data_IF_220489995632
#
_entry.id   IF_220489995632
#
_cell.length_a   1.000
_cell.length_b   1.000
_cell.length_c   1.000
_cell.angle_alpha   90.00
_cell.angle_beta   90.00
_cell.angle_gamma   90.00
#
_symmetry.space_group_name_H-M   'P 1'
#
loop_
_entity.id
_entity.type
_entity.pdbx_description
1 polymer ?
#
# COMPACT_ATOMS: atom_id res chain seq x y z
N UNK A 1 -14.94 -31.20 -73.93
CA UNK A 1 -13.95 -31.83 -73.29
C UNK A 1 -13.27 -30.17 -72.68
N UNK A 2 -13.31 -30.55 -71.43
CA UNK A 2 -12.46 -29.74 -70.07
C UNK A 2 -12.73 -29.93 -69.14
N UNK A 3 -12.05 -30.13 -67.93
CA UNK A 3 -12.07 -30.62 -66.63
C UNK A 3 -12.49 -29.73 -65.46
N UNK A 4 -13.50 -30.14 -64.58
CA UNK A 4 -14.06 -29.43 -63.48
C UNK A 4 -12.71 -29.87 -62.45
N UNK A 5 -11.88 -28.77 -62.33
CA UNK A 5 -10.81 -29.40 -60.84
C UNK A 5 -11.95 -28.86 -59.94
N UNK A 6 -11.57 -30.01 -58.81
CA UNK A 6 -12.02 -30.07 -57.81
C UNK A 6 -10.80 -29.24 -57.01
N UNK A 7 -11.02 -28.34 -56.08
CA UNK A 7 -10.25 -27.62 -55.23
C UNK A 7 -10.57 -28.41 -53.63
N UNK A 8 -9.71 -29.23 -53.49
CA UNK A 8 -9.87 -29.76 -52.10
C UNK A 8 -8.86 -28.89 -51.36
N UNK A 9 -9.84 -27.88 -50.40
CA UNK A 9 -9.39 -27.62 -49.40
C UNK A 9 -8.44 -28.26 -48.19
N UNK A 10 -7.16 -28.67 -48.30
CA UNK A 10 -7.32 -29.15 -47.10
C UNK A 10 -6.11 -28.70 -46.23
N UNK A 11 -6.92 -28.13 -45.17
CA UNK A 11 -7.17 -27.47 -43.89
C UNK A 11 -6.01 -28.45 -43.01
N UNK A 12 -4.74 -28.42 -43.08
CA UNK A 12 -3.50 -28.90 -42.06
C UNK A 12 -4.06 -28.33 -40.96
N UNK A 13 -4.84 -29.49 -40.02
CA UNK A 13 -4.84 -29.65 -38.73
C UNK A 13 -3.80 -29.59 -38.06
N UNK A 14 -2.73 -29.17 -38.53
CA UNK A 14 -1.59 -28.88 -37.69
C UNK A 14 -1.50 -27.68 -37.72
N UNK A 15 -2.07 -26.80 -38.47
CA UNK A 15 -1.97 -25.09 -38.15
C UNK A 15 -2.55 -24.59 -37.01
N UNK A 16 -3.65 -25.04 -36.56
CA UNK A 16 -4.61 -24.72 -35.91
C UNK A 16 -4.49 -25.52 -34.60
N UNK A 17 -3.52 -26.24 -34.06
CA UNK A 17 -3.08 -26.44 -32.98
C UNK A 17 -2.00 -25.29 -31.96
N UNK A 18 -1.67 -24.69 -32.73
CA UNK A 18 -0.24 -23.63 -32.67
C UNK A 18 -0.21 -22.13 -32.63
N UNK A 19 -1.54 -21.65 -32.28
CA UNK A 19 -2.72 -20.46 -31.80
C UNK A 19 -2.91 -20.58 -30.68
N UNK A 20 -3.66 -21.47 -29.78
CA UNK A 20 -3.43 -21.71 -28.38
C UNK A 20 -2.43 -21.84 -27.26
N UNK A 21 -2.43 -21.00 -26.57
CA UNK A 21 -1.50 -21.72 -25.31
C UNK A 21 0.21 -21.72 -25.50
N UNK A 22 1.28 -21.02 -26.16
CA UNK A 22 2.27 -20.78 -25.55
C UNK A 22 1.60 -19.35 -24.33
N UNK A 23 0.54 -19.58 -23.31
CA UNK A 23 0.44 -19.22 -21.85
C UNK A 23 1.65 -20.00 -21.16
N UNK A 24 3.03 -19.65 -21.72
CA UNK A 24 3.96 -20.26 -20.08
C UNK A 24 3.29 -19.52 -19.12
N UNK A 25 2.65 -20.19 -18.21
CA UNK A 25 3.25 -20.18 -16.98
C UNK A 25 4.08 -20.06 -16.48
N UNK A 26 4.63 -18.69 -16.84
CA UNK A 26 5.58 -18.48 -15.56
C UNK A 26 5.00 -18.09 -14.41
N UNK A 27 5.06 -19.12 -13.86
CA UNK A 27 4.28 -18.69 -12.25
C UNK A 27 4.25 -17.66 -11.79
N UNK A 28 4.12 -16.36 -11.75
CA UNK A 28 4.18 -15.38 -11.32
C UNK A 28 4.73 -15.32 -9.70
N UNK A 29 5.75 -15.06 -9.36
CA UNK A 29 6.35 -15.31 -8.17
C UNK A 29 4.94 -14.93 -6.71
N UNK A 30 5.13 -15.86 -6.08
CA UNK A 30 3.95 -15.61 -4.97
C UNK A 30 4.18 -14.07 -4.28
N UNK A 31 3.00 -13.64 -3.90
CA UNK A 31 3.22 -12.33 -2.98
C UNK A 31 4.12 -12.18 -1.79
N UNK A 32 4.31 -13.58 -1.39
CA UNK A 32 5.00 -13.78 0.16
C UNK A 32 6.26 -14.02 -0.06
N UNK A 33 6.95 -13.85 -1.92
CA UNK A 33 8.11 -14.07 -1.91
C UNK A 33 8.61 -12.35 -1.99
N UNK A 34 8.34 -11.14 -1.47
CA UNK A 34 8.23 -9.98 -1.81
C UNK A 34 9.66 -9.75 -0.51
N UNK A 35 10.90 -9.51 -0.78
CA UNK A 35 11.86 -9.90 0.72
C UNK A 35 12.01 -8.19 0.93
N UNK A 36 11.59 -7.78 2.64
CA UNK A 36 11.89 -6.54 3.00
C UNK A 36 13.60 -6.53 2.89
N UNK A 37 13.78 -5.57 2.30
CA UNK A 37 14.94 -4.78 2.59
C UNK A 37 15.64 -3.57 3.10
N UNK A 38 16.84 -3.08 4.06
CA UNK A 38 16.87 -1.87 3.77
C UNK A 38 16.96 -0.54 2.93
N UNK A 39 16.03 0.28 3.25
CA UNK A 39 15.88 1.21 1.83
C UNK A 39 15.97 3.11 2.82
N UNK A 40 16.35 3.45 2.10
CA UNK A 40 16.45 5.32 2.60
C UNK A 40 15.85 6.18 1.42
N UNK A 41 14.92 6.63 1.88
CA UNK A 41 14.52 7.69 0.73
C UNK A 41 16.11 8.69 0.13
N UNK A 42 16.87 8.77 0.11
CA UNK A 42 18.25 9.19 0.10
C UNK A 42 18.88 8.50 -0.95
N UNK A 43 18.72 6.96 -0.75
CA UNK A 43 19.04 5.70 -1.43
C UNK A 43 18.27 5.29 -2.34
N UNK A 44 17.24 5.76 -2.90
CA UNK A 44 15.97 5.44 -3.54
C UNK A 44 16.41 6.47 -4.65
N UNK A 45 16.72 7.49 -3.87
CA UNK A 45 16.60 8.92 -4.86
C UNK A 45 17.79 8.79 -5.60
N UNK A 46 18.87 8.54 -5.14
CA UNK A 46 20.17 8.35 -5.64
C UNK A 46 20.17 7.43 -7.15
N UNK A 47 19.41 6.73 -6.72
CA UNK A 47 19.25 5.29 -8.21
C UNK A 47 18.69 6.04 -9.35
N UNK A 48 19.26 5.68 -10.64
CA UNK A 48 18.81 6.28 -12.46
C UNK A 48 17.23 5.92 -12.26
N UNK A 49 16.63 6.78 -12.76
CA UNK A 49 15.13 6.41 -13.39
C UNK A 49 14.89 5.03 -13.64
N UNK A 50 15.74 4.75 -14.44
CA UNK A 50 15.32 2.91 -14.57
C UNK A 50 15.69 1.93 -13.74
N UNK A 51 16.65 2.33 -12.97
CA UNK A 51 17.05 1.56 -11.28
C UNK A 51 16.14 1.34 -10.71
N UNK A 52 15.33 2.91 -10.64
CA UNK A 52 14.03 3.09 -9.82
C UNK A 52 13.05 2.32 -10.03
N UNK A 53 12.68 2.54 -11.59
CA UNK A 53 11.28 1.56 -11.80
C UNK A 53 11.70 0.27 -11.89
N UNK A 54 12.80 -0.57 -11.78
CA UNK A 54 13.18 -2.11 -11.82
C UNK A 54 13.07 -2.26 -10.46
N UNK A 55 12.89 -0.95 -9.41
CA UNK A 55 13.27 -1.32 -8.04
C UNK A 55 11.82 -1.55 -7.71
N UNK A 56 10.79 -0.58 -8.04
CA UNK A 56 9.40 -0.71 -7.84
C UNK A 56 8.35 -1.99 -7.99
N UNK A 57 8.67 -2.35 -9.56
CA UNK A 57 8.47 -3.67 -10.34
C UNK A 57 8.94 -4.88 -9.12
N UNK A 58 10.10 -5.11 -9.06
CA UNK A 58 10.74 -6.09 -8.03
C UNK A 58 10.13 -6.04 -6.91
N UNK A 59 9.54 -4.69 -6.39
CA UNK A 59 8.73 -4.61 -4.78
C UNK A 59 7.26 -5.21 -5.06
N UNK A 60 6.62 -4.72 -5.81
CA UNK A 60 5.13 -5.07 -6.38
C UNK A 60 4.43 -6.24 -7.36
N UNK A 61 5.12 -6.02 -8.39
CA UNK A 61 4.36 -7.36 -9.41
C UNK A 61 4.29 -8.99 -8.97
N UNK A 62 5.02 -9.28 -7.68
CA UNK A 62 4.43 -10.02 -7.20
C UNK A 62 3.25 -10.15 -6.45
N UNK A 63 2.47 -8.93 -5.71
CA UNK A 63 1.60 -8.48 -5.21
C UNK A 63 0.40 -8.03 -6.28
N UNK A 64 0.62 -7.98 -8.11
CA UNK A 64 -0.29 -7.20 -8.17
C UNK A 64 -1.87 -7.51 -8.07
N UNK A 65 -2.24 -8.59 -7.75
CA UNK A 65 -3.36 -9.02 -7.80
C UNK A 65 -3.95 -8.40 -6.42
N UNK A 66 -3.17 -9.15 -5.23
CA UNK A 66 -3.89 -8.48 -4.27
C UNK A 66 -3.82 -6.99 -3.87
N UNK A 67 -2.96 -6.42 -4.47
CA UNK A 67 -2.78 -4.43 -4.88
C UNK A 67 -4.46 -3.92 -5.06
N UNK A 68 -4.61 -4.85 -6.41
CA UNK A 68 -5.56 -4.53 -7.47
C UNK A 68 -7.38 -5.14 -6.29
N UNK A 69 -7.24 -5.85 -5.81
CA UNK A 69 -8.48 -6.86 -5.22
C UNK A 69 -8.71 -5.58 -4.21
N UNK A 70 -7.60 -5.08 -3.18
CA UNK A 70 -7.68 -4.63 -2.11
C UNK A 70 -8.19 -3.32 -2.16
N UNK A 71 -7.35 -2.32 -3.68
CA UNK A 71 -8.09 -1.22 -4.00
C UNK A 71 -9.42 -1.08 -4.10
N UNK A 72 -9.90 -2.23 -4.55
CA UNK A 72 -11.25 -2.31 -5.54
C UNK A 72 -11.94 -2.17 -4.18
N UNK A 73 -12.13 -3.31 -3.10
CA UNK A 73 -12.71 -3.38 -2.29
C UNK A 73 -13.11 -2.41 -1.20
N UNK A 74 -11.87 -1.07 -1.18
CA UNK A 74 -11.43 -0.09 -0.15
C UNK A 74 -12.03 1.34 -0.88
N UNK A 75 -12.62 0.95 -2.39
CA UNK A 75 -12.67 2.26 -3.22
C UNK A 75 -11.54 3.08 -3.34
N UNK A 76 -10.58 2.93 -3.22
CA UNK A 76 -9.45 3.66 -3.35
C UNK A 76 -8.58 3.21 -4.68
N UNK A 77 -7.62 4.29 -5.20
CA UNK A 77 -7.01 4.40 -6.68
C UNK A 77 -6.13 3.06 -6.13
N UNK A 78 -5.65 1.81 -7.16
CA UNK A 78 -4.29 1.27 -6.81
C UNK A 78 -3.51 2.14 -7.33
N UNK A 79 -3.12 2.96 -8.00
CA UNK A 79 -1.90 3.63 -8.11
C UNK A 79 -1.42 4.45 -6.79
N UNK A 80 -2.50 4.76 -5.63
CA UNK A 80 -2.66 5.28 -4.76
C UNK A 80 -1.54 4.62 -3.65
N UNK A 81 -2.13 3.23 -3.69
CA UNK A 81 -1.93 1.90 -2.82
C UNK A 81 -0.75 1.44 -2.71
N UNK A 82 -0.36 1.28 -4.32
CA UNK A 82 1.48 1.18 -4.62
C UNK A 82 2.39 2.11 -4.28
N UNK A 83 2.18 3.32 -4.66
CA UNK A 83 2.85 4.50 -4.12
C UNK A 83 2.79 4.40 -2.91
N UNK A 84 1.61 4.58 -1.77
CA UNK A 84 1.58 4.28 -0.39
C UNK A 84 2.80 3.12 0.42
N UNK A 85 2.63 2.14 -0.18
CA UNK A 85 3.40 1.04 0.11
C UNK A 85 4.52 0.98 -0.26
N UNK A 86 5.24 1.50 -1.45
CA UNK A 86 6.75 1.62 -2.29
C UNK A 86 7.03 3.06 -1.25
N UNK A 87 6.28 3.68 -0.93
CA UNK A 87 7.34 4.40 0.16
C UNK A 87 7.34 4.52 1.32
N UNK A 88 6.71 3.06 2.33
CA UNK A 88 7.14 2.49 3.41
C UNK A 88 8.18 1.73 2.95
N UNK A 89 8.27 1.00 1.92
CA UNK A 89 9.52 0.28 2.04
C UNK A 89 11.03 1.09 0.93
N UNK A 90 10.03 1.93 0.90
CA UNK A 90 11.57 3.01 0.52
C UNK A 90 12.48 3.74 1.64
N UNK A 91 11.39 3.68 3.09
CA UNK A 91 11.93 4.31 4.58
C UNK A 91 12.21 2.89 5.51
N UNK A 92 12.29 1.95 4.93
CA UNK A 92 12.69 0.15 6.21
C UNK A 92 13.93 0.74 6.35
N UNK A 93 14.21 1.05 8.04
CA UNK A 93 15.36 0.96 8.74
C UNK A 93 15.23 -0.60 9.80
N UNK A 94 16.17 -1.62 9.01
CA UNK A 94 16.05 -2.85 9.29
C UNK A 94 16.54 -3.14 11.04
N UNK A 95 17.29 -2.03 11.60
CA UNK A 95 17.44 -2.40 13.07
C UNK A 95 15.91 -2.30 13.80
N UNK A 96 14.77 -1.78 13.13
CA UNK A 96 13.57 -1.50 13.93
C UNK A 96 12.82 -3.63 13.75
N UNK A 97 13.42 -4.09 12.61
CA UNK A 97 12.74 -5.28 12.41
C UNK A 97 13.37 -6.15 13.04
N UNK A 98 14.57 -6.22 13.48
CA UNK A 98 15.10 -7.33 14.57
C UNK A 98 14.99 -7.75 15.67
N UNK A 99 14.52 -6.05 16.55
CA UNK A 99 13.44 -6.13 17.93
C UNK A 99 12.51 -6.51 17.88
N UNK A 100 11.58 -6.12 16.97
CA UNK A 100 9.91 -6.20 16.70
C UNK A 100 9.96 -8.00 16.55
N UNK A 101 10.66 -8.69 16.45
CA UNK A 101 10.91 -9.86 16.44
C UNK A 101 11.07 -10.47 17.45
N UNK A 102 11.50 -9.96 18.68
CA UNK A 102 12.07 -10.28 19.82
C UNK A 102 11.00 -10.01 21.02
N UNK A 103 9.57 -9.55 20.86
CA UNK A 103 9.08 -9.28 21.49
C UNK A 103 7.78 -8.61 21.12
N UNK A 104 7.22 -9.03 20.14
CA UNK A 104 5.80 -8.47 19.26
C UNK A 104 4.95 -7.51 20.23
N UNK A 105 5.04 -5.75 20.42
CA UNK A 105 4.23 -5.14 21.18
C UNK A 105 4.17 -3.97 20.81
N UNK A 106 4.93 -3.63 20.01
CA UNK A 106 5.38 -2.21 18.85
C UNK A 106 5.90 -2.61 17.97
N UNK A 107 5.62 -1.66 17.10
CA UNK A 107 6.55 -1.81 15.79
C UNK A 107 5.66 -1.31 14.46
N UNK A 108 6.23 -1.53 13.07
CA UNK A 108 5.81 -1.04 12.15
C UNK A 108 6.01 -2.78 11.27
N UNK A 109 4.93 -3.06 10.60
CA UNK A 109 5.19 -4.94 10.42
C UNK A 109 4.74 -5.19 8.89
N UNK A 110 5.40 -5.78 8.03
CA UNK A 110 4.71 -6.06 7.02
C UNK A 110 5.33 -5.47 5.54
N UNK A 111 5.09 -5.68 4.65
CA UNK A 111 5.21 -4.64 3.24
C UNK A 111 4.72 -3.66 3.24
N UNK A 112 3.82 -3.25 4.00
CA UNK A 112 2.80 -2.29 4.13
C UNK A 112 3.29 -1.19 5.46
N UNK A 113 4.24 -2.13 6.15
CA UNK A 113 5.24 -1.22 7.31
C UNK A 113 4.19 -0.50 8.57
N UNK A 114 2.88 -1.26 8.49
CA UNK A 114 1.81 -0.39 9.47
C UNK A 114 2.43 -1.08 10.72
N UNK A 115 1.73 0.47 11.38
CA UNK A 115 2.22 0.35 13.31
C UNK A 115 0.79 -0.53 13.60
N UNK A 116 1.53 -1.45 14.85
CA UNK A 116 0.09 -2.60 15.38
C UNK A 116 -1.03 -1.62 16.40
N UNK A 117 -0.27 -0.72 16.88
CA UNK A 117 -1.23 -0.27 17.51
C UNK A 117 -1.89 0.81 16.88
N UNK A 118 -1.81 1.31 15.57
CA UNK A 118 -2.58 1.98 14.58
C UNK A 118 -3.73 0.75 13.72
N UNK A 119 -3.27 -0.34 13.54
CA UNK A 119 -3.75 -1.93 13.34
C UNK A 119 -5.16 -1.82 14.19
N UNK A 120 -4.81 -2.16 15.58
CA UNK A 120 -5.79 -1.80 16.30
C UNK A 120 -6.93 -1.04 16.74
N UNK A 121 -5.91 -0.08 16.62
CA UNK A 121 -7.11 1.65 16.94
C UNK A 121 -7.95 1.68 15.84
N UNK A 122 -7.76 1.40 14.69
CA UNK A 122 -8.34 1.60 12.95
C UNK A 122 -9.21 0.66 12.87
N UNK A 123 -8.77 -1.29 13.64
CA UNK A 123 -9.04 -2.11 13.18
C UNK A 123 -8.98 -2.74 11.82
N UNK A 124 -7.90 -2.42 11.10
CA UNK A 124 -7.23 -2.61 9.93
C UNK A 124 -7.14 -4.01 9.49
N UNK A 125 -6.98 -4.88 10.51
CA UNK A 125 -6.96 -6.48 10.56
C UNK A 125 -8.20 -7.16 11.52
N UNK A 126 -8.53 -8.07 11.09
CA UNK A 126 -9.80 -8.45 11.76
C UNK A 126 -9.26 -10.28 12.34
N UNK A 127 -9.13 -9.77 13.61
CA UNK A 127 -8.79 -10.36 15.01
C UNK A 127 -9.82 -10.89 15.62
N UNK A 128 -10.29 -12.43 15.62
CA UNK A 128 -11.48 -12.87 16.29
C UNK A 128 -11.26 -13.24 17.58
N UNK A 129 -12.53 -14.03 18.79
CA UNK A 129 -12.44 -14.61 19.84
C UNK A 129 -11.49 -16.06 19.42
N UNK A 130 -11.99 -16.42 18.92
CA UNK A 130 -11.32 -17.74 17.96
C UNK A 130 -9.71 -17.85 17.97
N UNK A 131 -9.15 -16.63 17.38
CA UNK A 131 -7.81 -16.20 16.93
C UNK A 131 -7.36 -16.10 18.35
N UNK A 132 -7.55 -15.63 19.32
CA UNK A 132 -7.40 -15.08 21.13
C UNK A 132 -7.45 -16.55 21.77
N UNK A 133 -8.75 -17.73 21.47
CA UNK A 133 -8.56 -18.48 22.77
C UNK A 133 -7.33 -19.54 22.15
N UNK A 134 -7.13 -19.53 20.84
CA UNK A 134 -6.50 -20.52 19.84
C UNK A 134 -4.59 -19.81 20.36
N UNK A 135 -4.55 -18.44 20.50
CA UNK A 135 -3.21 -18.18 20.72
C UNK A 135 -3.23 -18.21 22.00
N UNK A 136 -3.97 -18.10 23.34
CA UNK A 136 -3.91 -18.29 24.60
C UNK A 136 -3.78 -19.93 24.94
N UNK A 137 -3.95 -20.40 24.28
CA UNK A 137 -3.80 -22.14 24.61
C UNK A 137 -3.00 -23.06 23.47
N UNK A 138 -2.27 -22.04 23.29
CA UNK A 138 -0.92 -22.81 22.19
C UNK A 138 0.40 -22.72 22.77
N UNK A 139 1.29 -23.70 22.65
CA UNK A 139 2.80 -24.11 23.64
C UNK A 139 3.56 -22.67 23.08
N UNK A 140 3.01 -21.49 22.30
CA UNK A 140 3.91 -20.71 22.29
C UNK A 140 3.58 -19.43 23.25
N UNK A 141 2.59 -19.35 23.61
CA UNK A 141 1.87 -18.82 24.72
C UNK A 141 2.51 -19.39 26.11
N UNK A 142 2.50 -20.77 26.15
CA UNK A 142 3.10 -21.22 27.35
C UNK A 142 4.44 -20.86 27.58
N UNK A 143 5.32 -20.93 26.36
CA UNK A 143 7.12 -20.63 26.27
C UNK A 143 7.00 -19.47 26.88
N UNK A 144 6.18 -18.28 26.59
CA UNK A 144 6.09 -16.56 26.62
C UNK A 144 6.04 -16.70 28.03
N UNK A 145 4.84 -16.65 28.14
CA UNK A 145 3.93 -16.30 29.74
C UNK A 145 3.89 -17.68 30.50
N UNK A 146 4.76 -18.79 30.52
CA UNK A 146 4.67 -19.72 31.50
C UNK A 146 3.25 -20.02 32.02
N UNK A 147 2.78 -20.06 32.98
CA UNK A 147 1.94 -20.37 33.43
C UNK A 147 0.47 -19.93 33.73
N UNK A 148 1.09 -18.57 33.26
CA UNK A 148 0.34 -17.23 33.00
C UNK A 148 -0.03 -17.51 31.84
N UNK A 149 -2.16 -17.10 31.74
CA UNK A 149 -2.49 -16.64 30.11
C UNK A 149 -2.12 -15.05 30.03
N UNK A 150 -1.72 -15.23 28.76
CA UNK A 150 -1.47 -13.28 28.27
C UNK A 150 -2.82 -12.80 28.43
N UNK A 151 -2.74 -11.54 28.59
CA UNK A 151 -4.01 -10.77 28.86
C UNK A 151 -4.46 -10.42 27.69
N UNK A 152 -5.84 -10.23 27.08
CA UNK A 152 -6.35 -10.11 26.22
C UNK A 152 -6.14 -8.60 24.79
N UNK A 153 -5.41 -8.13 25.54
CA UNK A 153 -4.90 -6.78 24.96
C UNK A 153 -3.44 -7.23 24.38
N UNK A 154 -2.56 -7.98 25.14
CA UNK A 154 -1.66 -8.35 24.59
C UNK A 154 -1.59 -10.02 23.54
N UNK A 155 -2.63 -10.39 23.45
CA UNK A 155 -2.76 -11.14 22.54
C UNK A 155 -3.63 -10.71 21.31
N UNK A 156 -4.20 -9.41 21.14
CA UNK A 156 -4.80 -9.27 20.29
C UNK A 156 -3.31 -7.95 19.55
N UNK A 157 -2.54 -7.75 19.93
CA UNK A 157 -1.20 -6.83 19.82
C UNK A 157 -0.39 -8.33 19.06
N UNK A 158 -0.27 -9.85 19.42
CA UNK A 158 0.61 -10.28 19.20
C UNK A 158 -0.03 -10.97 17.75
N UNK A 159 -1.25 -11.28 17.68
CA UNK A 159 -1.91 -12.05 16.83
C UNK A 159 -2.01 -10.90 15.49
N UNK A 160 -1.96 -9.72 15.70
CA UNK A 160 -2.40 -8.45 14.42
C UNK A 160 -0.74 -8.28 14.21
N UNK A 161 0.46 -8.15 14.49
CA UNK A 161 1.59 -8.50 14.31
C UNK A 161 1.97 -9.52 13.53
N UNK A 162 1.43 -10.76 14.07
CA UNK A 162 1.78 -12.20 12.87
C UNK A 162 1.11 -11.78 11.74
N UNK A 163 -0.26 -11.49 12.04
CA UNK A 163 -1.17 -11.32 10.71
C UNK A 163 -0.44 -10.42 9.92
N UNK A 164 0.26 -9.08 10.25
CA UNK A 164 0.44 -7.99 9.55
C UNK A 164 1.34 -9.43 8.78
N UNK A 165 2.57 -9.67 9.36
CA UNK A 165 3.53 -10.19 8.57
C UNK A 165 3.57 -11.28 7.09
N UNK A 166 1.86 -11.13 6.63
CA UNK A 166 1.28 -12.10 5.50
C UNK A 166 1.18 -10.95 4.53
N UNK A 167 1.61 -10.99 3.50
CA UNK A 167 1.80 -9.69 2.53
C UNK A 167 0.20 -9.37 2.28
N UNK A 168 -0.66 -9.99 1.85
CA UNK A 168 -2.14 -10.00 1.46
C UNK A 168 -2.62 -9.19 2.69
N UNK A 169 -2.66 -9.37 4.22
CA UNK A 169 -3.06 -8.71 5.00
C UNK A 169 -2.72 -7.49 5.23
N UNK A 170 -1.55 -7.45 4.95
CA UNK A 170 -0.98 -6.21 5.06
C UNK A 170 -0.96 -4.97 4.05
N UNK A 171 -1.53 -5.67 3.30
CA UNK A 171 -1.82 -5.02 1.71
C UNK A 171 -3.42 -4.67 1.92
N UNK A 172 -4.36 -5.29 2.65
CA UNK A 172 -5.24 -4.86 2.54
C UNK A 172 -5.78 -4.23 3.90
N UNK A 173 -4.99 -3.97 4.65
CA UNK A 173 -4.83 -2.86 6.08
C UNK A 173 -4.48 -1.99 5.40
N UNK A 174 -3.31 -1.58 4.79
CA UNK A 174 -2.62 -0.25 4.03
C UNK A 174 -4.30 0.48 3.13
N UNK A 175 -4.73 -0.40 2.52
CA UNK A 175 -5.82 -0.58 1.89
C UNK A 175 -7.11 0.31 2.61
N UNK A 176 -7.22 -0.40 3.44
CA UNK A 176 -8.20 0.21 4.72
C UNK A 176 -8.02 1.44 5.68
N UNK A 177 -6.86 1.88 5.82
CA UNK A 177 -5.91 3.06 6.20
C UNK A 177 -6.07 4.07 5.29
N UNK A 178 -5.55 3.74 4.39
CA UNK A 178 -6.08 4.86 3.35
C UNK A 178 -7.45 5.26 3.21
N UNK A 179 -8.16 4.43 2.94
CA UNK A 179 -9.27 4.67 3.24
C UNK A 179 -9.76 5.85 4.08
N UNK A 180 -9.58 5.27 5.38
CA UNK A 180 -9.70 5.99 6.86
C UNK A 180 -9.14 7.45 6.65
N UNK A 181 -8.08 7.35 6.13
CA UNK A 181 -7.03 8.78 5.64
C UNK A 181 -8.35 9.74 4.75
N UNK A 182 -8.77 9.24 4.02
CA UNK A 182 -9.68 9.38 2.67
C UNK A 182 -10.63 10.16 3.39
N UNK A 183 -11.29 9.45 4.73
CA UNK A 183 -12.82 9.97 4.79
C UNK A 183 -12.40 10.61 6.11
N UNK A 184 -11.27 10.91 7.01
CA UNK A 184 -10.76 11.47 7.82
C UNK A 184 -10.65 13.27 7.22
N UNK A 185 -9.88 13.39 6.06
CA UNK A 185 -9.41 14.40 5.15
C UNK A 185 -11.18 15.34 4.56
N UNK A 186 -12.13 14.02 4.42
CA UNK A 186 -13.44 14.58 3.81
C UNK A 186 -13.98 15.50 5.28
N UNK A 187 -14.03 14.57 6.64
CA UNK A 187 -14.19 15.50 7.65
C UNK A 187 -13.62 16.58 8.08
N UNK A 188 -12.40 16.43 7.86
CA UNK A 188 -11.47 17.58 8.16
C UNK A 188 -11.51 18.80 6.48
N UNK A 189 -11.91 19.02 5.76
CA UNK A 189 -11.81 19.39 4.52
C UNK A 189 -11.43 20.54 4.46
N UNK A 190 -11.83 21.67 5.65
CA UNK A 190 -11.25 23.05 5.97
C UNK A 190 -10.43 23.49 6.70
N UNK A 191 -8.90 21.82 6.94
CA UNK A 191 -7.96 22.24 7.80
C UNK A 191 -7.25 23.26 6.95
N UNK A 192 -6.57 23.33 7.97
CA UNK A 192 -5.20 23.88 7.09
C UNK A 192 -4.41 23.17 5.83
N UNK A 193 -4.20 21.86 6.67
CA UNK A 193 -3.59 20.64 5.90
C UNK A 193 -3.95 20.14 4.25
N UNK A 194 -5.49 20.20 4.64
CA UNK A 194 -5.94 19.18 3.58
C UNK A 194 -6.14 20.74 2.20
N UNK A 195 -6.45 22.15 2.62
CA UNK A 195 -6.62 23.07 2.36
C UNK A 195 -5.67 23.52 1.13
N UNK A 196 -4.16 22.65 1.61
CA UNK A 196 -3.19 23.23 0.40
C UNK A 196 -3.44 22.37 -0.55
N UNK A 197 -4.24 20.89 -0.45
CA UNK A 197 -4.38 19.96 -1.67
C UNK A 197 -5.35 20.04 -2.33
N UNK A 198 -6.67 20.63 -1.48
CA UNK A 198 -7.63 20.81 -2.26
C UNK A 198 -8.32 21.65 -2.78
N UNK A 199 -8.79 21.99 -4.15
CA UNK A 199 -9.72 23.01 -4.74
C UNK A 199 -10.93 23.04 -4.06
N UNK A 200 -11.35 23.60 -2.29
CA UNK A 200 -12.74 23.65 -1.75
C UNK A 200 -13.03 22.41 -0.98
N UNK A 201 -14.11 22.34 -0.31
CA UNK A 201 -14.60 21.71 0.05
C UNK A 201 -14.88 20.14 -0.50
N UNK A 202 -15.08 19.09 0.09
CA UNK A 202 -15.23 17.93 -0.06
C UNK A 202 -16.70 17.44 -0.21
N UNK A 203 -17.24 17.27 -1.45
CA UNK A 203 -18.88 17.24 -1.38
C UNK A 203 -18.69 15.67 -2.08
N UNK A 204 -18.68 14.53 -1.31
CA UNK A 204 -18.38 13.13 -1.67
C UNK A 204 -20.22 12.68 -1.52
N UNK A 205 -20.77 13.08 -3.25
CA UNK A 205 -21.93 12.34 -3.13
C UNK A 205 -21.84 10.77 -3.80
N UNK A 206 -22.67 9.96 -2.78
CA UNK A 206 -22.83 8.59 -2.40
C UNK A 206 -21.25 7.63 -1.76
N UNK A 207 -20.66 8.52 -1.36
CA UNK A 207 -19.91 8.03 -0.49
C UNK A 207 -18.05 7.09 -1.53
N UNK A 208 -18.39 7.28 -2.78
CA UNK A 208 -17.33 7.41 -3.71
C UNK A 208 -16.40 8.13 -3.56
N UNK A 209 -15.17 7.60 -2.97
CA UNK A 209 -13.95 8.44 -2.57
C UNK A 209 -13.40 8.39 -4.02
N UNK A 210 -13.56 7.90 -5.32
CA UNK A 210 -12.78 8.53 -6.16
C UNK A 210 -13.06 9.49 -6.73
N UNK A 211 -14.09 10.29 -6.66
CA UNK A 211 -14.63 11.65 -6.63
C UNK A 211 -13.54 12.34 -6.11
N UNK A 212 -12.74 12.35 -5.01
CA UNK A 212 -11.58 12.87 -4.88
C UNK A 212 -10.63 13.81 -5.46
N UNK A 213 -10.12 12.93 -6.59
CA UNK A 213 -9.48 13.36 -8.19
C UNK A 213 -10.48 14.90 -8.49
N UNK A 214 -11.72 15.38 -8.20
CA UNK A 214 -12.03 16.09 -8.76
C UNK A 214 -11.96 17.43 -8.04
N UNK A 215 -11.68 17.02 -6.84
CA UNK A 215 -11.30 18.01 -5.90
C UNK A 215 -9.61 18.38 -5.30
N UNK A 216 -9.12 17.54 -5.69
CA UNK A 216 -7.20 17.55 -5.50
C UNK A 216 -6.99 18.60 -6.73
N UNK A 217 -5.82 19.71 -6.51
CA UNK A 217 -5.53 20.59 -6.61
C UNK A 217 -4.41 20.24 -7.91
N UNK A 218 -4.40 20.83 -9.34
CA UNK A 218 -3.11 20.50 -10.21
C UNK A 218 -4.05 20.71 -11.27
N UNK A 219 -3.20 21.11 -12.46
CA UNK A 219 -3.37 21.19 -13.61
C UNK A 219 -3.75 19.65 -14.52
N UNK A 220 -2.85 19.05 -14.29
CA UNK A 220 -2.62 17.58 -14.91
C UNK A 220 -3.47 16.34 -14.26
N UNK A 221 -3.52 15.51 -14.88
CA UNK A 221 -3.50 14.48 -13.95
C UNK A 221 -2.57 13.78 -13.11
N UNK A 222 -1.53 14.10 -13.54
CA UNK A 222 -0.14 13.31 -12.80
C UNK A 222 -0.24 14.42 -11.59
N UNK A 223 -0.07 15.61 -11.54
CA UNK A 223 -0.07 16.77 -10.68
C UNK A 223 -1.34 16.37 -9.34
N UNK A 224 -2.31 15.57 -10.04
CA UNK A 224 -3.74 15.45 -9.21
C UNK A 224 -3.32 13.70 -8.43
N UNK A 225 -2.20 13.40 -9.33
CA UNK A 225 -1.95 11.71 -8.41
C UNK A 225 -0.76 11.96 -7.51
N UNK A 226 0.26 13.03 -7.81
CA UNK A 226 1.24 13.12 -7.01
C UNK A 226 0.77 14.43 -5.81
N UNK A 227 -0.27 15.22 -5.62
CA UNK A 227 -0.63 15.85 -4.86
C UNK A 227 -1.83 14.95 -3.95
N UNK A 228 -2.76 13.77 -4.50
CA UNK A 228 -2.88 12.93 -3.61
C UNK A 228 -2.16 11.83 -2.65
N UNK A 229 -1.35 11.42 -3.42
CA UNK A 229 -0.07 11.10 -2.61
C UNK A 229 0.77 11.18 -1.43
N UNK A 230 1.26 13.11 -1.65
CA UNK A 230 1.41 13.89 -1.00
C UNK A 230 0.70 14.02 0.54
N UNK A 231 -0.88 14.12 0.09
CA UNK A 231 -2.21 14.52 1.17
C UNK A 231 -2.13 13.44 1.84
N UNK A 232 -1.88 12.04 1.62
CA UNK A 232 -2.58 10.66 2.48
C UNK A 232 -1.00 9.96 2.89
N UNK A 233 0.10 10.24 2.34
CA UNK A 233 1.19 9.41 2.97
C UNK A 233 2.02 10.51 4.00
N UNK A 234 1.55 11.42 4.61
CA UNK A 234 1.62 12.40 5.66
C UNK A 234 0.59 11.65 6.95
N UNK A 235 -0.09 11.47 6.92
CA UNK A 235 -1.20 10.76 8.10
C UNK A 235 -0.96 9.32 7.80
N UNK A 236 -0.37 8.60 6.96
CA UNK A 236 -0.21 7.42 7.34
C UNK A 236 0.49 6.92 7.83
N UNK A 237 -0.08 6.19 9.30
CA UNK A 237 0.35 5.74 10.68
C UNK A 237 0.52 6.38 11.36
N UNK A 238 -0.25 7.34 11.18
CA UNK A 238 -0.23 9.04 12.31
C UNK A 238 -1.81 8.98 12.34
N UNK A 239 -2.36 9.23 13.52
CA UNK A 239 -3.65 10.06 13.92
C UNK A 239 -3.57 11.59 14.11
N UNK A 240 -4.48 11.95 13.19
CA UNK A 240 -4.91 13.20 13.35
C UNK A 240 -4.40 14.60 12.44
N UNK A 241 -3.45 14.43 12.07
CA UNK A 241 -2.41 15.40 11.03
C UNK A 241 -3.64 15.95 9.90
N UNK A 242 -4.82 14.99 9.11
CA UNK A 242 -5.32 15.52 8.33
C UNK A 242 -6.48 16.83 8.83
N UNK A 243 -6.35 16.82 10.74
CA UNK A 243 -7.40 17.74 11.17
C UNK A 243 -6.24 18.94 11.90
N UNK A 244 -5.22 19.14 11.48
CA UNK A 244 -4.28 20.13 11.64
C UNK A 244 -4.41 21.69 11.23
N UNK A 245 -4.84 22.35 12.53
CA UNK A 245 -5.04 23.95 11.78
C UNK A 245 -3.30 24.86 11.77
N UNK A 246 -2.52 24.32 11.60
CA UNK A 246 -1.78 24.72 11.90
C UNK A 246 -0.04 23.75 11.26
N UNK A 247 -0.16 23.02 10.28
CA UNK A 247 1.03 21.96 9.72
C UNK A 247 1.95 22.25 9.45
N UNK A 248 1.89 23.77 9.30
CA UNK A 248 3.48 24.50 8.63
C UNK A 248 3.41 24.38 7.04
N UNK A 249 4.16 24.96 6.39
CA UNK A 249 4.59 24.08 4.61
C UNK A 249 4.84 23.13 4.39
N UNK A 250 3.55 22.12 3.90
CA UNK A 250 3.47 20.49 3.62
C UNK A 250 4.59 20.38 2.74
N UNK A 251 5.11 21.71 1.77
CA UNK A 251 5.79 21.58 0.76
C UNK A 251 8.03 21.37 1.13
N UNK A 252 7.79 22.11 2.59
CA UNK A 252 8.94 22.23 3.00
C UNK A 252 9.63 21.42 4.52
N UNK A 253 10.08 19.98 4.00
CA UNK A 253 10.83 19.05 5.33
C UNK A 253 11.83 19.36 6.21
N UNK A 254 12.43 21.05 5.82
CA UNK A 254 13.20 21.90 6.71
C UNK A 254 12.84 22.78 7.83
N UNK A 255 11.64 23.15 7.83
CA UNK A 255 11.48 24.27 8.83
C UNK A 255 10.61 23.36 10.28
N UNK A 256 12.15 22.59 10.68
CA UNK A 256 11.84 21.45 11.94
C UNK A 256 10.53 21.79 12.88
N UNK A 257 9.47 21.60 12.56
CA UNK A 257 8.48 21.77 13.67
C UNK A 257 8.08 20.36 13.80
N UNK A 258 7.23 19.61 14.68
CA UNK A 258 6.62 18.88 14.88
C UNK A 258 6.27 17.75 13.48
N UNK A 259 6.02 17.91 12.67
CA UNK A 259 5.43 17.07 11.52
C UNK A 259 6.46 17.29 10.45
N UNK A 260 8.02 17.23 10.71
CA UNK A 260 9.48 16.76 9.78
C UNK A 260 8.70 15.54 9.09
N UNK A 261 8.57 14.56 10.33
CA UNK A 261 8.28 13.19 9.31
C UNK A 261 7.20 13.27 8.36
N UNK A 262 5.79 13.57 8.59
CA UNK A 262 4.98 13.57 7.70
C UNK A 262 5.47 14.45 6.51
N UNK A 263 6.28 15.25 6.76
CA UNK A 263 6.18 16.36 5.41
C UNK A 263 7.29 15.18 4.76
N UNK A 264 8.42 14.59 5.29
CA UNK A 264 9.29 13.82 4.60
C UNK A 264 8.79 12.73 3.94
N UNK A 265 7.59 12.07 4.12
CA UNK A 265 6.75 11.10 3.52
C UNK A 265 5.93 12.00 3.03
N UNK A 266 5.28 12.64 2.96
CA UNK A 266 4.47 13.75 1.03
C UNK A 266 5.70 13.63 0.41
N UNK A 267 6.52 14.20 0.55
CA UNK A 267 7.71 14.32 -0.28
C UNK A 267 7.99 13.24 -1.11
N UNK A 268 8.62 12.04 -0.13
CA UNK A 268 8.87 10.45 -0.82
C UNK A 268 7.96 10.30 -1.54
N UNK A 269 6.37 10.34 -0.75
CA UNK A 269 5.36 10.25 -2.01
C UNK A 269 4.92 10.34 -3.13
N UNK A 270 5.10 11.65 -3.18
CA UNK A 270 5.21 12.82 -4.41
C UNK A 270 6.10 12.14 -5.68
N UNK A 271 7.65 11.60 -5.31
CA UNK A 271 8.72 11.40 -6.01
C UNK A 271 8.43 10.17 -6.60
N UNK A 272 7.49 9.15 -5.82
CA UNK A 272 7.06 7.71 -6.60
C UNK A 272 6.17 7.75 -7.07
N UNK A 273 5.30 9.00 -7.11
CA UNK A 273 4.10 9.00 -7.49
C UNK A 273 4.70 9.35 -8.83
N UNK A 274 5.43 10.60 -9.40
CA UNK A 274 5.96 10.90 -10.46
C UNK A 274 6.66 10.26 -11.24
N UNK A 275 7.31 9.15 -10.58
CA UNK A 275 8.03 7.90 -11.53
C UNK A 275 7.15 6.94 -12.13
N UNK A 276 6.17 6.55 -10.89
CA UNK A 276 5.52 5.29 -11.55
C UNK A 276 4.20 6.01 -12.71
N UNK A 277 4.23 7.21 -12.83
CA UNK A 277 3.17 8.06 -13.69
C UNK A 277 3.92 8.18 -14.92
N UNK A 278 5.89 8.78 -14.53
CA UNK A 278 6.00 8.86 -15.90
C UNK A 278 6.64 7.44 -16.62
N UNK A 279 6.48 6.33 -15.66
CA UNK A 279 7.31 5.29 -16.15
C UNK A 279 6.30 4.87 -16.37
N UNK A 280 5.13 4.67 -16.19
CA UNK A 280 3.82 3.94 -17.11
C UNK A 280 3.48 2.77 -15.69
N UNK A 281 4.26 2.20 -15.14
CA UNK A 281 4.21 1.23 -14.29
C UNK A 281 2.62 1.27 -13.32
N UNK A 282 2.37 -0.30 -13.73
CA UNK A 282 0.98 -0.37 -13.15
C UNK A 282 -0.38 0.38 -13.25
N UNK A 283 0.01 0.93 -14.07
CA UNK A 283 -1.43 1.47 -14.92
C UNK A 283 -1.85 0.39 -15.83
N UNK A 284 -2.91 -0.32 -14.54
CA UNK A 284 -4.13 -0.81 -15.54
C UNK A 284 -5.63 -0.60 -15.58
#
# INVERSE_FOLDING_TARGET
MNGNLTYYFTISLSAMLLLFNASYSLAAKPCSSVKLERMTPDTLRSKGFSERLNWYENKLSPCSQELKESANRNNIPTELLNTIILNELADINLLDLGQEWIGVGKGSVGIAQIQIDTAIFHKLVDVTEEDIQKYQNSTEAVQRFGDNKPHKNETIKIITGKKLTEPAIAIEAAAREIRKILENIKACSSSSWTNNFLNGEIILTNGDPSQIYEFIKGESLKEKRINLARMVAAPYNSTGIECVENPGNPFSPNDGGPFSNPRRRSESAAFIAEDLFNGNLFNE
#
